data_IF_587592841270
#
_entry.id   IF_587592841270
#
_cell.length_a   1.000
_cell.length_b   1.000
_cell.length_c   1.000
_cell.angle_alpha   90.00
_cell.angle_beta   90.00
_cell.angle_gamma   90.00
#
_symmetry.space_group_name_H-M   'P 1'
#
loop_
_entity.id
_entity.type
_entity.pdbx_description
1 polymer ?
#
# COMPACT_ATOMS: atom_id res chain seq x y z
N UNK A 1 -5.43 -11.66 6.40
CA UNK A 1 -5.90 -10.72 7.00
C UNK A 1 -6.89 -10.61 5.81
N UNK A 2 -8.60 -9.99 6.31
CA UNK A 2 -9.87 -9.80 6.06
C UNK A 2 -9.94 -8.89 4.77
N UNK A 3 -9.17 -8.42 4.18
CA UNK A 3 -9.06 -7.40 2.52
C UNK A 3 -9.76 -8.01 1.38
N UNK A 4 -10.38 -7.24 1.09
CA UNK A 4 -11.22 -7.35 -0.39
C UNK A 4 -9.72 -7.31 -1.18
N UNK A 5 -9.29 -8.27 -1.89
CA UNK A 5 -8.18 -9.00 -2.83
C UNK A 5 -8.41 -7.53 -3.92
N UNK A 6 -9.33 -7.39 -4.86
CA UNK A 6 -9.59 -6.05 -4.97
C UNK A 6 -9.04 -4.99 -4.91
N UNK A 7 -9.25 -4.46 -3.43
CA UNK A 7 -8.91 -3.25 -3.17
C UNK A 7 -7.44 -3.39 -2.83
N UNK A 8 -6.63 -4.62 -2.55
CA UNK A 8 -5.06 -4.35 -2.79
C UNK A 8 -4.88 -4.69 -3.57
N UNK A 9 -5.19 -5.00 -5.14
CA UNK A 9 -4.73 -5.11 -6.37
C UNK A 9 -4.87 -3.61 -6.57
N UNK A 10 -5.75 -2.71 -6.35
CA UNK A 10 -6.27 -1.44 -7.04
C UNK A 10 -5.09 -0.75 -6.45
N UNK A 11 -5.20 -0.65 -5.00
CA UNK A 11 -3.18 -0.30 -4.03
C UNK A 11 -2.00 -0.58 -4.94
N UNK A 12 -2.37 -2.17 -5.63
CA UNK A 12 -0.72 -2.29 -6.57
C UNK A 12 -0.72 -1.54 -7.57
N UNK A 13 -1.55 -1.22 -8.11
CA UNK A 13 -2.04 -1.10 -9.42
C UNK A 13 -1.75 0.58 -9.18
N UNK A 14 -2.18 1.40 -7.93
CA UNK A 14 -2.08 2.73 -8.00
C UNK A 14 -0.34 3.24 -7.52
N UNK A 15 0.04 2.44 -6.83
CA UNK A 15 1.17 2.14 -6.60
C UNK A 15 2.42 2.25 -7.40
N UNK A 16 2.43 0.97 -7.67
CA UNK A 16 3.43 0.51 -9.14
C UNK A 16 3.19 0.21 -10.79
N UNK A 17 1.72 0.47 -10.49
CA UNK A 17 1.59 -0.74 -11.86
C UNK A 17 1.73 -2.31 -11.97
N UNK A 18 1.77 -2.45 -10.37
CA UNK A 18 2.13 -4.24 -10.36
C UNK A 18 3.87 -4.59 -10.51
N UNK A 19 4.62 -3.35 -10.41
CA UNK A 19 6.03 -3.94 -10.59
C UNK A 19 6.50 -4.28 -9.04
N UNK A 20 7.08 -5.82 -9.73
CA UNK A 20 7.64 -6.12 -7.95
C UNK A 20 9.27 -5.40 -7.41
N UNK A 21 9.32 -4.89 -8.49
CA UNK A 21 11.22 -4.32 -8.61
C UNK A 21 10.98 -2.78 -8.19
N UNK A 22 10.14 -1.89 -8.27
CA UNK A 22 10.03 -0.77 -8.40
C UNK A 22 10.23 -0.30 -6.81
N UNK A 23 11.11 0.89 -6.87
CA UNK A 23 11.80 1.64 -5.92
C UNK A 23 11.64 3.04 -6.00
N UNK A 24 11.39 3.60 -5.24
CA UNK A 24 10.96 5.26 -5.02
C UNK A 24 11.84 5.81 -4.24
N UNK A 25 12.65 6.73 -4.57
CA UNK A 25 13.47 7.62 -3.32
C UNK A 25 12.70 8.77 -3.51
N UNK A 26 12.61 8.87 -2.05
CA UNK A 26 11.91 10.13 -1.39
C UNK A 26 12.95 11.52 -1.14
N UNK A 27 12.51 12.64 -0.99
CA UNK A 27 13.55 13.33 -0.70
C UNK A 27 14.32 13.60 0.80
N UNK A 28 13.04 12.97 1.78
CA UNK A 28 13.37 12.94 3.04
C UNK A 28 14.32 11.63 3.16
N UNK A 29 14.89 10.84 2.02
CA UNK A 29 16.35 9.86 2.41
C UNK A 29 15.14 8.55 2.51
N UNK A 30 13.98 8.45 2.87
CA UNK A 30 13.59 7.06 2.72
C UNK A 30 13.16 6.93 1.32
N UNK A 31 12.90 5.26 0.87
CA UNK A 31 12.17 4.50 -0.43
C UNK A 31 10.97 3.82 0.22
N UNK A 32 10.46 4.14 -1.24
CA UNK A 32 9.17 3.13 -1.01
C UNK A 32 9.36 2.34 -2.27
N UNK A 33 8.98 0.91 -1.44
CA UNK A 33 9.88 -0.35 -2.58
C UNK A 33 8.43 -1.54 -2.51
N UNK A 34 8.49 -1.98 -3.38
CA UNK A 34 7.95 -2.77 -4.08
C UNK A 34 6.44 -2.48 -4.71
N UNK A 35 5.72 -3.65 -5.11
CA UNK A 35 4.18 -3.67 -5.70
C UNK A 35 3.42 -2.62 -4.66
N UNK A 36 3.50 -2.63 -3.42
CA UNK A 36 2.62 -1.97 -2.56
C UNK A 36 2.86 -0.60 -2.06
N UNK A 37 4.53 -0.54 -2.58
CA UNK A 37 5.40 0.62 -2.32
C UNK A 37 5.33 0.80 -0.84
N UNK A 38 6.08 0.20 0.11
CA UNK A 38 6.37 -0.24 1.38
C UNK A 38 7.54 1.26 1.92
N UNK A 39 7.27 2.17 2.66
CA UNK A 39 8.34 2.63 2.85
C UNK A 39 9.05 1.98 4.01
N UNK A 40 10.44 2.49 3.47
CA UNK A 40 11.69 2.38 4.72
C UNK A 40 11.62 2.36 5.73
N UNK A 41 10.63 3.26 6.34
CA UNK A 41 10.38 3.16 7.91
C UNK A 41 9.90 2.23 8.75
N UNK A 42 9.38 1.67 8.02
CA UNK A 42 8.61 0.38 8.32
C UNK A 42 10.01 -0.94 8.72
N UNK A 43 11.12 -0.84 7.80
CA UNK A 43 12.11 -1.37 8.16
C UNK A 43 12.62 -2.10 9.61
N UNK A 44 12.50 -1.15 10.32
CA UNK A 44 12.66 -1.89 12.08
C UNK A 44 11.42 -2.66 12.56
N UNK A 45 10.61 -2.28 12.40
CA UNK A 45 9.52 -3.09 12.66
C UNK A 45 9.67 -4.58 11.92
N UNK A 46 9.76 -4.15 10.82
CA UNK A 46 9.49 -5.79 9.99
C UNK A 46 10.44 -6.58 10.12
N UNK A 47 12.02 -6.17 10.98
CA UNK A 47 12.66 -6.85 11.37
C UNK A 47 12.43 -8.17 12.52
N UNK A 48 11.64 -7.15 13.19
CA UNK A 48 10.97 -8.02 14.15
C UNK A 48 10.48 -9.37 13.90
N UNK A 49 9.85 -9.65 12.49
CA UNK A 49 9.23 -10.56 12.29
C UNK A 49 9.83 -11.11 11.05
N UNK A 50 11.35 -11.00 10.79
CA UNK A 50 12.60 -11.75 10.17
C UNK A 50 12.54 -10.96 8.62
N UNK A 51 11.63 -9.67 8.35
CA UNK A 51 11.28 -9.64 7.11
C UNK A 51 12.18 -8.21 7.00
N UNK A 52 13.25 -8.53 5.91
CA UNK A 52 14.44 -7.43 5.59
C UNK A 52 13.46 -6.47 4.20
N UNK A 53 14.33 -5.63 3.83
CA UNK A 53 14.34 -5.00 2.57
C UNK A 53 14.40 -6.15 1.09
N UNK A 54 15.37 -7.15 1.21
CA UNK A 54 15.27 -8.15 0.15
C UNK A 54 13.72 -8.49 -0.08
N UNK A 55 13.10 -8.75 1.02
CA UNK A 55 12.12 -9.64 0.75
C UNK A 55 10.85 -8.63 -0.14
N UNK A 56 11.20 -7.71 0.44
CA UNK A 56 10.25 -7.13 0.02
C UNK A 56 9.94 -6.67 -1.36
N UNK A 57 11.01 -7.24 -2.20
CA UNK A 57 10.39 -7.11 -3.50
C UNK A 57 10.10 -8.78 -4.14
N UNK A 58 9.95 -9.85 -2.92
CA UNK A 58 8.66 -10.45 -3.32
C UNK A 58 7.50 -10.31 -3.41
N UNK A 59 7.10 -9.82 -4.04
CA UNK A 59 5.38 -9.94 -4.62
C UNK A 59 4.21 -10.34 -3.13
N UNK A 60 4.40 -11.29 -2.68
CA UNK A 60 3.55 -12.16 -1.67
C UNK A 60 4.10 -11.54 -0.52
N UNK A 61 5.38 -11.46 -0.28
CA UNK A 61 5.07 -10.83 1.06
C UNK A 61 5.44 -9.07 1.25
N UNK A 62 5.78 -8.64 0.21
CA UNK A 62 5.07 -7.02 0.08
C UNK A 62 3.93 -6.90 0.04
N UNK A 63 2.72 -7.31 -0.54
CA UNK A 63 1.35 -7.55 -0.50
C UNK A 63 0.60 -8.24 0.96
N UNK A 64 1.47 -9.09 1.42
CA UNK A 64 0.99 -9.23 2.70
C UNK A 64 1.42 -8.02 3.83
N UNK A 65 2.77 -7.18 3.47
CA UNK A 65 2.89 -6.30 4.24
C UNK A 65 2.28 -4.93 4.12
N UNK A 66 1.71 -4.77 2.44
CA UNK A 66 1.09 -3.36 2.35
C UNK A 66 -0.42 -4.13 3.03
N UNK A 67 -1.08 -5.06 3.26
CA UNK A 67 -2.12 -5.43 4.06
C UNK A 67 -1.82 -5.22 5.43
N UNK A 68 -1.42 -5.72 6.08
CA UNK A 68 -1.08 -5.70 7.41
C UNK A 68 -1.15 -4.11 7.47
N UNK A 69 -0.21 -3.22 6.80
CA UNK A 69 -0.41 -1.41 7.40
C UNK A 69 -1.64 -1.38 6.82
N UNK A 70 -2.31 -1.46 6.00
CA UNK A 70 -3.77 -1.04 5.62
C UNK A 70 -4.90 -1.40 6.77
N UNK A 71 -4.51 -2.44 7.10
CA UNK A 71 -5.47 -2.85 8.70
C UNK A 71 -5.13 -1.79 9.46
N UNK A 72 -4.21 -1.85 9.81
CA UNK A 72 -3.76 -1.00 10.69
C UNK A 72 -4.56 0.81 10.48
N UNK A 73 -4.28 1.10 9.21
CA UNK A 73 -4.72 2.35 9.04
C UNK A 73 -7.00 2.09 9.78
N UNK A 74 -6.95 0.80 8.77
CA UNK A 74 -8.75 0.66 8.92
C UNK A 74 -8.76 0.40 10.35
N UNK A 75 -7.88 0.03 11.75
CA UNK A 75 -8.27 0.14 13.24
C UNK A 75 -8.55 1.73 13.19
N UNK A 76 -8.02 2.59 12.68
CA UNK A 76 -8.17 3.91 13.10
C UNK A 76 -9.10 4.50 12.79
N UNK A 77 -9.05 4.29 11.34
CA UNK A 77 -10.20 5.13 10.57
C UNK A 77 -11.44 4.74 10.19
N UNK A 78 -11.67 3.12 10.54
CA UNK A 78 -12.66 2.30 9.99
C UNK A 78 -12.27 2.16 8.57
N UNK A 79 -13.04 0.96 8.30
CA UNK A 79 -13.13 0.18 6.55
C UNK A 79 -13.36 1.25 5.70
N UNK A 80 -13.10 2.42 5.38
CA UNK A 80 -13.58 3.28 4.60
C UNK A 80 -12.55 4.13 3.78
N UNK A 81 -12.82 5.05 2.60
CA UNK A 81 -12.03 5.53 1.90
C UNK A 81 -11.01 6.58 2.54
N UNK A 82 -10.97 7.15 3.63
CA UNK A 82 -10.46 7.73 4.64
C UNK A 82 -8.97 7.11 4.91
N UNK A 83 -9.09 5.56 5.47
CA UNK A 83 -8.16 4.85 5.61
C UNK A 83 -7.14 4.18 4.71
N UNK A 84 -8.03 3.97 3.60
CA UNK A 84 -7.11 4.01 2.24
C UNK A 84 -6.56 5.11 1.84
N UNK A 85 -6.90 6.40 2.31
CA UNK A 85 -5.88 7.37 1.71
C UNK A 85 -4.51 7.93 2.81
N UNK A 86 -5.40 7.34 3.91
CA UNK A 86 -3.76 7.41 4.99
C UNK A 86 -2.73 6.54 4.35
N UNK A 87 -3.26 5.46 3.79
CA UNK A 87 -1.81 4.72 3.54
C UNK A 87 -0.76 5.34 2.79
N UNK A 88 -1.46 6.27 2.43
CA UNK A 88 -0.34 7.10 1.59
C UNK A 88 0.21 8.27 2.20
N UNK A 89 -0.78 8.95 2.76
CA UNK A 89 -0.36 10.09 3.29
C UNK A 89 -1.65 10.80 4.59
N UNK A 90 -1.25 11.19 5.77
CA UNK A 90 -2.58 11.68 6.27
C UNK A 90 -2.90 13.47 6.10
N UNK A 91 -1.99 13.85 5.13
CA UNK A 91 -2.23 15.27 4.63
C UNK A 91 -3.75 15.21 3.68
N UNK A 92 -4.35 15.86 4.60
CA UNK A 92 -6.06 15.84 3.30
C UNK A 92 -5.81 15.92 2.22
N UNK A 93 -5.03 16.87 1.19
CA UNK A 93 -5.00 16.94 -0.16
C UNK A 93 -4.61 15.27 -0.81
N UNK A 94 -3.18 15.21 -0.26
CA UNK A 94 -2.59 13.76 -0.47
C UNK A 94 -3.67 12.26 -0.38
N UNK A 95 -4.30 12.67 0.99
CA UNK A 95 -4.65 11.58 1.05
C UNK A 95 -6.18 11.64 0.61
N UNK A 96 -6.95 12.54 -0.03
CA UNK A 96 -8.38 12.10 -1.10
C UNK A 96 -7.65 12.21 -2.31
N UNK A 97 -6.67 12.71 -3.07
CA UNK A 97 -6.13 12.61 -4.44
C UNK A 97 -6.07 11.27 -4.32
N UNK A 98 -5.56 10.18 -3.66
CA UNK A 98 -4.86 9.11 -3.18
C UNK A 98 -5.55 8.16 -3.57
N UNK A 99 -7.09 8.66 -2.40
CA UNK A 99 -7.87 7.42 -1.97
C UNK A 99 -8.50 7.69 -3.30
N UNK A 100 -9.20 8.99 -4.45
CA UNK A 100 -9.79 8.78 -5.58
C UNK A 100 -9.30 7.82 -6.72
N UNK A 101 -7.63 8.17 -6.75
CA UNK A 101 -6.83 7.33 -7.61
C UNK A 101 -7.20 5.87 -7.54
N UNK A 102 -7.28 5.23 -6.62
CA UNK A 102 -7.18 3.51 -5.70
C UNK A 102 -9.23 3.36 -6.16
N UNK A 103 -10.26 4.57 -6.59
CA UNK A 103 -11.32 3.99 -6.52
C UNK A 103 -10.92 3.72 -7.90
N UNK A 104 -10.65 5.24 -8.41
CA UNK A 104 -10.80 4.74 -9.99
C UNK A 104 -10.22 3.29 -10.44
N UNK A 105 -9.10 3.11 -9.86
CA UNK A 105 -8.22 1.57 -10.23
C UNK A 105 -9.45 0.78 -9.96
N UNK A 106 -10.11 0.84 -8.91
CA UNK A 106 -10.76 -0.83 -8.28
C UNK A 106 -12.03 -1.12 -9.14
N UNK A 107 -12.52 0.62 -9.34
CA UNK A 107 -13.36 0.19 -10.71
C UNK A 107 -13.39 -0.34 -11.84
N UNK A 108 -12.08 -0.40 -12.66
CA UNK A 108 -11.55 -1.00 -13.54
C UNK A 108 -11.06 -2.38 -13.41
N UNK A 109 -11.26 -3.06 -12.18
CA UNK A 109 -10.44 -4.19 -11.37
C UNK A 109 -11.64 -5.21 -11.39
N UNK A 110 -12.94 -4.46 -11.02
CA UNK A 110 -13.71 -5.39 -10.92
C UNK A 110 -14.51 -5.81 -12.20
N UNK A 111 -15.20 -6.71 -11.81
CA UNK A 111 -16.08 -7.82 -12.88
C UNK A 111 -16.77 -6.57 -13.17
N UNK A 112 -17.39 -7.04 -14.84
CA UNK A 112 -19.07 -5.87 -15.36
C UNK A 112 -20.21 -6.58 -14.60
N UNK A 113 -20.93 -6.09 -14.33
CA UNK A 113 -21.86 -6.68 -13.71
C UNK A 113 -22.59 -7.46 -14.71
#
# INVERSE_FOLDING_TARGET
YNINPYLLAAIAKTESNFKANAVRRNKNGTRDIGVMQINSLWLPELAKYGISEEHLFDPCVNIAVGAWILRQRQASYGNTWEAVGTYHSKTPDFKWNYAGKVYGNLRQLLPAP
#
